data_IF_538313773921
#
_entry.id   IF_538313773921
#
_cell.length_a   1.000
_cell.length_b   1.000
_cell.length_c   1.000
_cell.angle_alpha   90.00
_cell.angle_beta   90.00
_cell.angle_gamma   90.00
#
_symmetry.space_group_name_H-M   'P 1'
#
loop_
_entity.id
_entity.type
_entity.pdbx_description
1 polymer ?
#
# COMPACT_ATOMS: atom_id res chain seq x y z
N UNK A 1 -4.08 -9.87 4.57
CA UNK A 1 -3.53 -10.27 2.53
C UNK A 1 -4.20 -10.80 2.04
N UNK A 2 -4.27 -12.21 2.54
CA UNK A 2 -4.76 -13.61 1.82
C UNK A 2 -5.92 -13.35 1.45
N UNK A 3 -7.35 -12.50 2.02
CA UNK A 3 -8.22 -12.26 1.96
C UNK A 3 -8.33 -10.99 0.64
N UNK A 4 -8.11 -9.68 0.69
CA UNK A 4 -7.20 -9.09 0.13
C UNK A 4 -7.09 -9.68 -1.29
N UNK A 5 -5.95 -10.26 -1.35
CA UNK A 5 -5.52 -10.77 -2.67
C UNK A 5 -6.34 -11.73 -3.39
N UNK A 6 -7.75 -12.69 -2.68
CA UNK A 6 -8.53 -13.81 -3.15
C UNK A 6 -9.78 -12.77 -3.87
N UNK A 7 -9.61 -11.49 -2.93
CA UNK A 7 -10.91 -10.87 -3.50
C UNK A 7 -10.04 -10.17 -4.80
N UNK A 8 -9.13 -9.18 -5.38
CA UNK A 8 -8.58 -8.86 -6.02
C UNK A 8 -8.21 -9.01 -6.92
N UNK A 9 -7.46 -10.73 -7.23
CA UNK A 9 -7.39 -11.32 -8.13
C UNK A 9 -7.83 -11.62 -9.33
N UNK A 10 -8.97 -11.32 -9.64
CA UNK A 10 -9.68 -11.18 -10.99
C UNK A 10 -10.02 -9.94 -11.23
N UNK A 11 -9.72 -8.63 -10.78
CA UNK A 11 -10.32 -7.07 -11.08
C UNK A 11 -9.09 -7.25 -12.51
N UNK A 12 -9.75 -6.54 -13.22
CA UNK A 12 -8.16 -5.92 -13.91
C UNK A 12 -7.42 -5.24 -13.69
N UNK A 13 -7.65 -4.39 -12.72
CA UNK A 13 -6.42 -3.57 -12.11
C UNK A 13 -5.23 -4.26 -11.82
N UNK A 14 -5.51 -5.49 -10.95
CA UNK A 14 -4.59 -6.45 -10.32
C UNK A 14 -3.88 -7.50 -11.43
N UNK A 15 -4.59 -7.54 -12.81
CA UNK A 15 -4.31 -8.63 -13.84
C UNK A 15 -3.20 -7.65 -14.69
N UNK A 16 -3.27 -6.20 -14.55
CA UNK A 16 -2.75 -5.06 -15.23
C UNK A 16 -1.31 -5.49 -15.21
N UNK A 17 -0.85 -5.66 -13.89
CA UNK A 17 0.38 -6.24 -13.69
C UNK A 17 0.85 -7.67 -13.57
N UNK A 18 2.42 -8.31 -13.34
CA UNK A 18 2.55 -9.70 -13.33
C UNK A 18 1.89 -9.72 -11.61
N UNK A 19 1.34 -10.95 -11.21
CA UNK A 19 0.61 -10.77 -9.83
C UNK A 19 1.68 -10.51 -8.89
N UNK A 20 2.79 -11.09 -8.56
CA UNK A 20 3.55 -10.97 -7.53
C UNK A 20 3.68 -9.08 -7.46
N UNK A 21 3.79 -8.15 -8.49
CA UNK A 21 3.83 -7.29 -8.36
C UNK A 21 2.86 -6.47 -7.71
N UNK A 22 1.30 -6.89 -8.20
CA UNK A 22 0.37 -6.62 -7.31
C UNK A 22 -0.37 -6.70 -5.99
N UNK A 23 0.54 -8.01 -5.82
CA UNK A 23 0.67 -8.25 -4.37
C UNK A 23 1.86 -7.53 -3.63
N UNK A 24 2.79 -6.92 -4.17
CA UNK A 24 3.55 -5.86 -3.69
C UNK A 24 3.10 -4.99 -3.40
N UNK A 25 2.00 -4.38 -4.49
CA UNK A 25 1.16 -2.97 -4.01
C UNK A 25 -0.03 -3.30 -3.16
N UNK A 26 -0.51 -4.26 -3.26
CA UNK A 26 -0.92 -4.62 -2.13
C UNK A 26 -0.31 -4.07 -0.53
N UNK A 27 0.48 -5.29 -0.27
CA UNK A 27 1.61 -5.02 0.99
C UNK A 27 2.32 -3.49 1.11
N UNK A 28 2.03 -2.92 0.35
CA UNK A 28 2.29 -1.53 0.23
C UNK A 28 1.51 -0.46 0.98
N UNK A 29 0.34 -0.79 0.54
CA UNK A 29 -0.86 -0.18 1.02
C UNK A 29 -1.39 -0.87 2.40
N UNK A 30 -1.52 -1.93 2.32
CA UNK A 30 -1.46 -2.33 3.92
C UNK A 30 -0.42 -1.64 5.19
N UNK A 31 0.91 -1.54 4.79
CA UNK A 31 1.67 -1.11 5.48
C UNK A 31 1.19 0.23 6.17
N UNK A 32 0.89 1.04 4.62
CA UNK A 32 0.61 2.32 4.97
C UNK A 32 -0.87 2.72 5.77
N UNK A 33 -1.72 1.61 5.79
CA UNK A 33 -2.46 1.60 6.86
C UNK A 33 -2.31 1.27 8.17
N UNK A 34 -1.59 0.35 8.43
CA UNK A 34 -1.36 -0.22 9.60
C UNK A 34 0.17 0.96 10.06
N UNK A 35 0.87 1.93 9.16
CA UNK A 35 1.73 2.73 10.68
C UNK A 35 0.50 4.18 10.46
N UNK A 36 -0.37 4.23 9.99
CA UNK A 36 -1.15 5.09 10.05
C UNK A 36 -2.44 4.74 11.30
N UNK A 37 -2.87 3.83 11.55
CA UNK A 37 -3.13 3.55 13.29
C UNK A 37 -2.07 3.46 14.22
N UNK A 38 -0.95 3.22 14.21
CA UNK A 38 0.04 3.44 15.14
C UNK A 38 0.49 4.80 15.14
N UNK A 39 0.33 5.71 14.35
CA UNK A 39 0.66 7.21 14.59
C UNK A 39 -0.53 7.44 15.02
N UNK A 40 -1.87 7.08 14.66
CA UNK A 40 -2.90 7.50 16.05
C UNK A 40 -2.82 6.92 17.42
N UNK A 41 -2.38 5.79 17.81
CA UNK A 41 -2.48 5.19 18.95
C UNK A 41 -1.58 5.90 19.92
N UNK A 42 -0.46 5.98 18.92
CA UNK A 42 0.73 7.18 19.57
C UNK A 42 0.55 8.07 19.69
N UNK A 43 -0.30 9.04 18.99
CA UNK A 43 -0.57 10.90 19.24
C UNK A 43 -1.41 10.55 20.93
N UNK A 44 -2.78 9.61 20.78
CA UNK A 44 -3.17 9.26 22.04
C UNK A 44 -2.29 9.23 23.21
N UNK A 45 -1.48 8.43 23.40
CA UNK A 45 -0.69 8.56 24.52
C UNK A 45 0.98 9.84 24.51
N UNK A 46 0.88 10.25 23.53
CA UNK A 46 1.87 11.28 23.55
C UNK A 46 1.74 12.58 22.32
N UNK A 47 0.69 13.33 22.66
CA UNK A 47 0.50 13.84 21.87
C UNK A 47 1.38 15.00 20.89
N UNK A 48 2.22 15.67 21.69
CA UNK A 48 3.10 16.85 22.36
C UNK A 48 4.56 16.05 21.00
N UNK A 49 4.42 14.83 20.77
CA UNK A 49 5.50 14.27 19.84
C UNK A 49 5.24 14.73 18.29
N UNK A 50 4.20 15.39 18.07
CA UNK A 50 3.26 15.66 16.73
C UNK A 50 3.28 16.80 16.64
N UNK A 51 3.34 17.39 14.79
CA UNK A 51 2.66 18.55 14.77
C UNK A 51 1.16 18.79 14.34
N UNK A 52 0.62 17.48 14.96
CA UNK A 52 -0.71 17.99 14.57
C UNK A 52 -1.24 16.47 14.85
N UNK A 53 -2.78 16.39 14.43
CA UNK A 53 -3.16 15.35 14.33
C UNK A 53 -2.89 13.85 12.96
N UNK A 54 -2.75 13.11 13.29
CA UNK A 54 -2.55 11.90 12.20
C UNK A 54 -3.33 11.81 11.37
N UNK A 55 -3.54 11.85 10.23
CA UNK A 55 -4.37 11.85 9.33
C UNK A 55 -4.64 10.46 8.46
N UNK A 56 -5.63 9.70 7.76
CA UNK A 56 -6.11 8.87 7.66
C UNK A 56 -5.36 8.79 5.75
N UNK A 57 -4.75 7.25 5.38
CA UNK A 57 -3.64 7.86 4.02
C UNK A 57 -4.52 7.95 2.99
N UNK A 58 -4.34 8.96 2.25
CA UNK A 58 -5.30 9.30 1.14
C UNK A 58 -5.10 8.88 -0.40
N UNK A 59 -5.87 8.63 -1.09
CA UNK A 59 -5.43 8.48 -2.69
C UNK A 59 -4.06 9.49 -3.32
N UNK A 60 -3.50 8.75 -3.92
CA UNK A 60 -2.74 9.40 -4.84
C UNK A 60 -3.34 10.39 -5.85
N UNK A 61 -2.71 11.59 -6.50
CA UNK A 61 -3.13 12.27 -7.73
C UNK A 61 -3.35 11.06 -8.93
N UNK A 62 -4.39 11.89 -9.46
CA UNK A 62 -5.24 10.74 -10.36
C UNK A 62 -4.16 10.85 -11.61
N UNK A 63 -3.45 12.09 -12.07
CA UNK A 63 -2.49 12.30 -13.09
C UNK A 63 -0.72 12.07 -12.69
N UNK A 64 -0.88 13.10 -11.75
CA UNK A 64 0.37 13.02 -10.82
C UNK A 64 0.95 12.62 -10.09
N UNK A 65 0.26 11.27 -9.37
CA UNK A 65 0.43 10.89 -8.13
C UNK A 65 1.89 9.48 -8.75
N UNK A 66 2.55 9.46 -8.47
CA UNK A 66 3.42 8.47 -8.63
C UNK A 66 3.56 7.03 -7.85
N UNK A 67 3.33 5.51 -8.08
CA UNK A 67 3.49 4.41 -6.89
C UNK A 67 4.73 3.57 -7.70
N UNK A 68 5.46 3.35 -6.68
CA UNK A 68 6.97 2.33 -6.43
C UNK A 68 6.28 1.41 -7.12
N UNK A 69 6.97 0.79 -8.20
CA UNK A 69 6.44 -0.71 -8.57
C UNK A 69 7.85 -1.32 -8.47
N UNK A 70 7.61 -2.27 -7.76
CA UNK A 70 8.79 -2.66 -7.43
C UNK A 70 9.01 -4.65 -8.00
N UNK A 71 9.57 -4.86 -8.49
CA UNK A 71 9.44 -6.16 -9.51
C UNK A 71 11.08 -6.85 -8.69
N UNK A 72 10.72 -7.99 -7.94
CA UNK A 72 12.05 -8.94 -8.09
C UNK A 72 12.24 -9.76 -8.97
N UNK A 73 13.46 -10.68 -9.18
CA UNK A 73 13.72 -11.48 -10.19
C UNK A 73 13.09 -12.20 -10.58
N UNK A 74 12.57 -12.49 -9.77
CA UNK A 74 11.02 -13.81 -9.73
C UNK A 74 9.44 -13.15 -10.74
N UNK A 75 9.20 -11.67 -10.72
CA UNK A 75 8.85 -11.10 -11.38
C UNK A 75 9.05 -10.99 -12.70
N UNK A 76 9.88 -10.96 -13.34
CA UNK A 76 11.08 -10.58 -14.87
C UNK A 76 10.74 -12.05 -15.51
N UNK A 77 10.07 -12.40 -16.28
CA UNK A 77 10.28 -13.57 -17.20
C UNK A 77 12.01 -13.69 -17.96
N UNK A 78 12.72 -14.62 -17.48
CA UNK A 78 13.50 -15.00 -18.47
C UNK A 78 13.17 -15.23 -19.81
N UNK A 79 13.85 -14.48 -20.74
CA UNK A 79 13.93 -14.99 -22.06
C UNK A 79 15.03 -15.64 -22.78
#
# INVERSE_FOLDING_TARGET
>A
MTELHHALKTSADYQALPAKVSQLVLKQVEKTFKSSQKAEEQFKKSPNKFTGEPKLPRYKDKKKGRNVLTYNYQAISKK
#
